data_IF_756434209837
#
_entry.id   IF_756434209837
#
_cell.length_a   1.000
_cell.length_b   1.000
_cell.length_c   1.000
_cell.angle_alpha   90.00
_cell.angle_beta   90.00
_cell.angle_gamma   90.00
#
_symmetry.space_group_name_H-M   'P 1'
#
loop_
_entity.id
_entity.type
_entity.pdbx_description
1 polymer ?
#
# COMPACT_ATOMS: atom_id res chain seq x y z
N UNK A 1 -11.28 14.69 18.17
CA UNK A 1 -10.23 13.74 18.19
C UNK A 1 -10.63 12.45 17.82
N UNK A 2 -11.93 11.72 18.02
CA UNK A 2 -12.11 10.61 17.13
C UNK A 2 -12.15 10.46 16.31
N UNK A 3 -12.22 11.30 15.25
CA UNK A 3 -12.31 11.61 13.81
C UNK A 3 -10.66 10.53 13.49
N UNK A 4 -9.93 11.33 14.33
CA UNK A 4 -8.25 11.16 13.61
C UNK A 4 -7.96 9.29 14.30
N UNK A 5 -8.59 9.20 15.47
CA UNK A 5 -8.54 7.29 15.33
C UNK A 5 -9.37 6.63 14.55
N UNK A 6 -10.22 7.06 14.31
CA UNK A 6 -11.41 6.64 13.38
C UNK A 6 -10.52 5.76 11.41
N UNK A 7 -9.77 7.57 11.32
CA UNK A 7 -9.15 7.79 9.98
C UNK A 7 -8.01 6.32 9.93
N UNK A 8 -7.34 6.61 11.00
CA UNK A 8 -6.13 5.66 11.33
C UNK A 8 -6.85 3.84 11.50
N UNK A 9 -8.43 4.25 11.96
CA UNK A 9 -8.60 2.50 11.74
C UNK A 9 -8.64 2.10 10.49
N UNK A 10 -9.38 3.22 9.95
CA UNK A 10 -9.87 2.80 8.17
C UNK A 10 -9.15 2.61 7.18
N UNK A 11 -7.76 3.20 8.02
CA UNK A 11 -6.61 3.07 7.16
C UNK A 11 -5.65 1.15 7.23
N UNK A 12 -6.42 1.49 8.74
CA UNK A 12 -5.41 -0.34 8.56
C UNK A 12 -6.13 -1.56 8.50
N UNK A 13 -7.61 -0.98 8.61
CA UNK A 13 -8.47 -1.99 8.14
C UNK A 13 -8.34 -1.65 6.37
N UNK A 14 -8.00 -1.24 5.50
CA UNK A 14 -7.61 -1.19 4.27
C UNK A 14 -6.09 -1.55 4.45
N UNK A 15 -5.70 -1.49 4.70
CA UNK A 15 -4.29 -2.35 4.83
C UNK A 15 -4.32 -4.02 4.91
N UNK A 16 -5.19 -4.06 5.92
CA UNK A 16 -5.27 -5.32 6.14
C UNK A 16 -5.94 -5.98 5.03
N UNK A 17 -6.76 -5.40 4.35
CA UNK A 17 -7.46 -6.15 3.00
C UNK A 17 -6.80 -6.18 2.50
N UNK A 18 -5.90 -5.48 2.02
CA UNK A 18 -4.76 -5.13 1.04
C UNK A 18 -4.12 -6.13 0.99
N UNK A 19 -3.65 -6.69 1.93
CA UNK A 19 -2.55 -7.37 2.87
C UNK A 19 -3.14 -8.91 2.16
N UNK A 20 -4.40 -9.50 2.50
CA UNK A 20 -4.79 -10.57 2.15
C UNK A 20 -5.32 -10.94 0.63
N UNK A 21 -5.39 -9.35 -0.02
CA UNK A 21 -5.43 -9.29 -1.99
C UNK A 21 -4.02 -9.75 -2.17
N UNK A 22 -2.91 -9.29 -1.26
CA UNK A 22 -1.68 -9.47 -2.03
C UNK A 22 -1.27 -10.88 -1.81
N UNK A 23 -1.69 -11.80 -0.71
CA UNK A 23 -1.14 -13.22 -0.17
C UNK A 23 -1.90 -14.08 -1.35
N UNK A 24 -3.33 -13.51 -1.12
CA UNK A 24 -4.04 -14.45 -2.54
C UNK A 24 -3.29 -14.71 -4.08
N UNK A 25 -2.98 -13.32 -4.72
CA UNK A 25 -1.83 -13.21 -5.48
C UNK A 25 -0.72 -13.99 -5.52
N UNK A 26 0.30 -13.75 -5.05
CA UNK A 26 1.22 -14.44 -4.70
C UNK A 26 0.93 -15.60 -4.72
N UNK A 27 0.16 -16.67 -4.40
CA UNK A 27 0.17 -17.74 -4.55
C UNK A 27 -0.41 -18.57 -6.06
N UNK A 28 -1.03 -17.50 -6.90
CA UNK A 28 -1.08 -17.63 -8.01
C UNK A 28 0.17 -17.84 -9.12
N UNK A 29 0.31 -19.18 -9.30
CA UNK A 29 1.44 -19.24 -10.03
C UNK A 29 1.83 -19.00 -11.17
N UNK A 30 0.71 -18.67 -12.12
CA UNK A 30 0.20 -18.18 -13.38
C UNK A 30 0.63 -16.87 -13.25
N UNK A 31 0.28 -15.69 -12.51
CA UNK A 31 0.54 -14.43 -12.63
C UNK A 31 2.00 -14.27 -12.05
N UNK A 32 2.40 -15.16 -11.12
CA UNK A 32 3.98 -15.13 -10.79
C UNK A 32 5.17 -15.36 -11.04
N UNK A 33 4.79 -15.70 -12.67
CA UNK A 33 5.75 -16.28 -13.61
C UNK A 33 6.36 -14.97 -14.44
N UNK A 34 5.75 -14.05 -14.47
CA UNK A 34 5.96 -12.99 -15.14
C UNK A 34 7.05 -11.90 -13.56
N UNK A 35 7.97 -11.91 -14.44
CA UNK A 35 9.21 -10.95 -13.21
C UNK A 35 8.71 -9.49 -13.04
N UNK A 36 7.97 -9.08 -13.60
CA UNK A 36 7.45 -7.07 -13.52
C UNK A 36 6.39 -7.57 -12.12
N UNK A 37 5.93 -8.70 -12.46
CA UNK A 37 4.50 -9.21 -11.59
C UNK A 37 5.10 -9.48 -9.96
N UNK A 38 5.86 -10.48 -10.03
CA UNK A 38 6.93 -10.67 -9.02
C UNK A 38 7.12 -9.31 -7.96
N UNK A 39 7.98 -8.52 -9.05
CA UNK A 39 8.74 -7.40 -8.17
C UNK A 39 7.88 -6.77 -7.56
N UNK A 40 6.52 -6.46 -8.30
CA UNK A 40 5.63 -5.56 -7.75
C UNK A 40 4.37 -6.27 -7.11
N UNK A 41 4.28 -7.78 -6.71
CA UNK A 41 3.69 -8.49 -5.48
C UNK A 41 4.86 -7.87 -4.07
N UNK A 42 6.46 -8.06 -4.47
CA UNK A 42 7.44 -8.07 -3.48
C UNK A 42 7.25 -6.27 -2.78
N UNK A 43 7.08 -5.16 -4.05
CA UNK A 43 6.60 -3.79 -3.45
C UNK A 43 5.55 -3.82 -2.55
N UNK A 44 4.19 -4.07 -2.93
CA UNK A 44 3.09 -4.52 -2.32
C UNK A 44 3.17 -4.84 -0.86
N UNK A 45 4.22 -5.96 -0.99
CA UNK A 45 4.17 -6.93 0.13
C UNK A 45 5.09 -5.96 1.50
N UNK A 46 6.22 -5.24 0.95
CA UNK A 46 6.92 -4.47 1.78
C UNK A 46 6.19 -3.31 2.16
N UNK A 47 5.04 -3.13 0.98
CA UNK A 47 5.02 -1.00 1.52
C UNK A 47 3.43 -2.09 2.39
N UNK A 48 2.85 -3.14 2.52
CA UNK A 48 1.41 -3.50 3.43
C UNK A 48 2.25 -3.43 4.85
N UNK A 49 3.36 -4.37 4.59
CA UNK A 49 4.29 -4.52 5.91
C UNK A 49 4.70 -3.25 6.79
N UNK A 50 5.43 -2.12 5.53
CA UNK A 50 5.46 -1.07 6.64
C UNK A 50 4.57 0.32 7.24
N UNK A 51 3.02 -0.34 6.48
CA UNK A 51 1.92 0.85 6.88
C UNK A 51 1.20 0.02 8.04
N UNK A 52 1.50 -1.36 8.03
CA UNK A 52 0.73 -2.07 8.98
C UNK A 52 1.70 -1.89 10.80
N UNK A 53 2.80 -1.56 10.17
CA UNK A 53 3.42 -0.98 11.80
C UNK A 53 3.19 0.63 12.30
N UNK A 54 2.86 1.08 11.58
CA UNK A 54 2.01 2.36 11.94
C UNK A 54 0.14 2.55 11.80
N UNK A 55 0.04 1.45 11.24
CA UNK A 55 -1.80 1.66 11.47
C UNK A 55 -2.22 -0.10 11.64
N UNK A 56 -2.26 -1.16 12.45
CA UNK A 56 -2.02 -1.92 13.18
C UNK A 56 -3.21 -2.58 12.95
N UNK A 57 -3.72 -3.60 12.40
CA UNK A 57 -4.95 -3.55 12.50
C UNK A 57 -5.31 -5.36 13.09
N UNK A 58 -6.59 -5.79 14.22
CA UNK A 58 -6.59 -7.14 14.12
C UNK A 58 -7.47 -7.61 13.66
N UNK A 59 -7.91 -7.31 12.41
CA UNK A 59 -9.06 -7.91 11.49
C UNK A 59 -8.70 -9.13 10.60
N UNK A 60 -9.16 -9.83 11.58
CA UNK A 60 -8.94 -11.52 10.29
C UNK A 60 -9.85 -11.24 8.99
N UNK A 61 -8.84 -10.54 8.03
CA UNK A 61 -9.97 -10.51 6.35
C UNK A 61 -9.49 -11.55 5.68
N UNK A 62 -10.65 -12.14 5.13
CA UNK A 62 -10.55 -13.38 4.06
C UNK A 62 -11.25 -12.88 2.34
N UNK A 63 -10.74 -12.96 1.07
CA UNK A 63 -11.05 -12.27 0.35
C UNK A 63 -11.13 -13.02 -0.50
N UNK A 64 -11.75 -12.92 -1.55
CA UNK A 64 -12.40 -13.78 -2.94
C UNK A 64 -11.97 -13.49 -4.05
N UNK A 65 -11.60 -13.90 -5.10
CA UNK A 65 -11.25 -13.89 -6.41
C UNK A 65 -11.17 -12.52 -7.23
N UNK A 66 -12.98 -12.05 -7.42
CA UNK A 66 -13.43 -10.50 -7.66
C UNK A 66 -13.18 -9.42 -7.03
N UNK A 67 -12.42 -9.37 -5.69
CA UNK A 67 -11.77 -8.69 -5.07
C UNK A 67 -10.20 -8.24 -5.88
N UNK A 68 -9.91 -8.91 -6.37
CA UNK A 68 -8.37 -7.96 -7.64
C UNK A 68 -8.50 -6.96 -7.78
N UNK A 69 -9.35 -6.55 -8.49
CA UNK A 69 -9.89 -5.11 -9.19
C UNK A 69 -10.50 -3.88 -8.20
N UNK A 70 -10.51 -4.79 -6.97
CA UNK A 70 -10.32 -3.40 -5.56
C UNK A 70 -8.77 -2.91 -5.39
N UNK A 71 -7.98 -3.76 -6.03
CA UNK A 71 -6.66 -2.88 -5.80
C UNK A 71 -6.37 -1.62 -5.48
N UNK A 72 -6.72 -0.88 -6.91
CA UNK A 72 -6.99 0.32 -6.62
C UNK A 72 -7.48 1.08 -5.93
N UNK A 73 -8.56 0.65 -5.86
CA UNK A 73 -9.80 1.20 -4.90
C UNK A 73 -9.33 1.29 -3.02
N UNK A 74 -8.44 0.14 -2.85
CA UNK A 74 -7.60 0.10 -1.24
C UNK A 74 -6.39 0.67 -1.40
N UNK A 75 -5.87 0.95 -2.55
CA UNK A 75 -4.76 2.00 -2.67
C UNK A 75 -4.92 3.37 -2.65
N UNK A 76 -6.11 3.78 -3.61
CA UNK A 76 -6.36 5.11 -3.43
C UNK A 76 -6.67 5.56 -1.63
N UNK A 77 -7.97 4.83 -1.64
CA UNK A 77 -8.37 5.09 -0.49
C UNK A 77 -7.64 5.12 0.80
N UNK A 78 -6.23 4.30 0.70
CA UNK A 78 -5.21 4.69 1.76
C UNK A 78 -4.47 5.63 1.70
N UNK A 79 -4.59 6.08 0.24
CA UNK A 79 -3.71 7.46 0.11
C UNK A 79 -4.06 8.79 0.18
N UNK A 80 -5.49 8.62 0.37
CA UNK A 80 -6.49 9.58 1.04
C UNK A 80 -6.44 9.97 1.97
N UNK A 81 -6.74 8.88 3.01
CA UNK A 81 -6.55 8.41 4.40
C UNK A 81 -5.45 8.85 4.85
N UNK A 82 -4.19 8.72 4.06
CA UNK A 82 -2.64 9.34 4.94
C UNK A 82 -2.93 10.86 4.26
N UNK A 83 -3.29 11.61 3.49
CA UNK A 83 -3.88 12.93 3.22
C UNK A 83 -4.15 13.56 4.77
N UNK A 84 -5.12 13.07 4.93
CA UNK A 84 -6.40 13.60 5.57
C UNK A 84 -5.18 13.35 7.73
N UNK A 85 -5.15 12.65 7.79
CA UNK A 85 -4.09 12.01 9.14
C UNK A 85 -3.13 12.63 8.83
N UNK A 86 -2.10 13.04 7.83
CA UNK A 86 -1.07 13.74 7.74
C UNK A 86 -1.76 14.96 8.44
N UNK A 87 -2.68 15.86 7.41
CA UNK A 87 -3.51 17.11 8.09
C UNK A 87 -3.71 17.02 9.51
N UNK A 88 -4.55 16.75 9.49
CA UNK A 88 -5.44 16.29 11.03
C UNK A 88 -4.09 16.60 11.87
N UNK A 89 -2.59 15.84 12.02
CA UNK A 89 -2.15 15.48 13.32
C UNK A 89 -1.43 17.11 13.03
N UNK A 90 -1.10 17.35 12.05
CA UNK A 90 0.12 18.87 11.49
C UNK A 90 -1.63 19.79 12.32
N UNK A 91 -2.60 19.89 12.35
CA UNK A 91 -3.53 20.93 12.94
C UNK A 91 -3.55 20.84 14.50
N UNK A 92 -3.28 19.50 15.27
CA UNK A 92 -3.35 18.88 16.24
C UNK A 92 -1.96 19.39 16.93
N UNK A 93 -1.21 19.41 16.11
CA UNK A 93 0.14 19.86 16.28
C UNK A 93 0.51 21.21 16.75
N UNK A 94 -0.04 22.13 16.13
CA UNK A 94 -0.02 23.60 16.11
C UNK A 94 -1.33 24.34 17.44
N UNK A 95 -2.22 23.16 16.71
CA UNK A 95 -3.03 23.64 17.91
C UNK A 95 -2.54 23.56 19.35
N UNK A 96 -1.74 22.62 20.00
CA UNK A 96 -0.83 22.12 21.44
C UNK A 96 -1.92 21.11 21.83
N UNK A 97 -2.79 20.57 20.97
CA UNK A 97 -4.00 19.40 21.35
C UNK A 97 -3.68 18.03 21.12
N UNK A 98 -2.19 17.74 21.23
CA UNK A 98 -1.54 16.32 20.31
C UNK A 98 -1.98 15.66 21.52
N UNK A 99 -2.46 14.11 21.19
CA UNK A 99 -2.38 13.54 22.02
C UNK A 99 -1.47 12.58 22.39
N UNK A 100 -0.79 12.16 23.49
CA UNK A 100 -0.23 11.43 24.23
C UNK A 100 0.15 9.96 23.78
N UNK A 101 -0.91 9.47 23.22
CA UNK A 101 -0.76 8.17 22.13
C UNK A 101 -1.01 8.27 21.12
N UNK A 102 -0.88 9.11 20.33
CA UNK A 102 -0.94 9.83 18.93
C UNK A 102 0.26 10.31 18.63
N UNK A 103 1.75 10.82 19.48
CA UNK A 103 3.11 10.78 19.26
C UNK A 103 3.26 10.34 17.88
N UNK A 104 3.03 11.56 16.42
CA UNK A 104 4.01 11.02 15.46
C UNK A 104 5.46 12.19 15.80
N UNK A 105 6.27 11.16 16.22
CA UNK A 105 7.63 11.98 16.14
C UNK A 105 8.25 12.26 14.58
N UNK A 106 9.13 12.94 14.42
CA UNK A 106 9.91 13.43 13.11
C UNK A 106 10.15 12.16 12.20
N UNK A 107 10.94 10.92 13.14
CA UNK A 107 10.92 9.91 12.23
C UNK A 107 10.00 9.42 11.84
N UNK A 108 8.48 9.09 12.41
CA UNK A 108 7.33 8.11 12.04
C UNK A 108 7.03 9.21 11.02
N UNK A 109 7.39 10.72 11.31
CA UNK A 109 6.30 11.48 10.19
C UNK A 109 7.32 11.47 9.10
N UNK A 110 8.43 11.56 8.75
CA UNK A 110 9.25 11.08 7.56
C UNK A 110 8.76 9.86 7.46
N UNK A 111 8.72 9.16 7.99
CA UNK A 111 7.97 7.61 7.51
C UNK A 111 6.73 7.26 6.82
N UNK A 112 6.08 8.08 7.24
CA UNK A 112 4.51 8.13 6.79
C UNK A 112 4.56 8.58 5.41
N UNK A 113 4.92 10.17 5.32
CA UNK A 113 5.49 10.75 4.09
C UNK A 113 5.86 10.11 3.27
N UNK A 114 7.12 9.05 3.23
CA UNK A 114 7.55 7.85 2.22
C UNK A 114 6.25 7.08 1.78
N UNK A 115 5.92 6.41 3.07
CA UNK A 115 4.76 5.57 2.47
C UNK A 115 3.86 6.22 1.38
N UNK A 116 3.05 7.48 1.68
CA UNK A 116 2.40 8.40 1.29
C UNK A 116 2.97 8.10 -0.43
N UNK A 117 4.02 8.83 -0.99
CA UNK A 117 4.94 8.50 -2.44
C UNK A 117 4.88 7.07 -2.55
N UNK A 118 5.38 5.79 -1.47
CA UNK A 118 5.20 4.47 -2.27
C UNK A 118 3.65 4.08 -2.78
N UNK A 119 3.05 4.70 -1.84
CA UNK A 119 1.44 4.19 -2.36
C UNK A 119 1.16 5.25 -3.80
N UNK A 120 1.65 6.06 -4.37
CA UNK A 120 1.47 6.49 -5.50
C UNK A 120 1.88 6.12 -6.28
N UNK A 121 3.38 5.36 -6.26
CA UNK A 121 3.76 4.38 -7.17
C UNK A 121 3.35 3.71 -7.70
N UNK A 122 2.69 2.42 -6.49
CA UNK A 122 2.00 1.46 -6.42
C UNK A 122 0.94 1.90 -7.42
N UNK A 123 0.16 2.98 -7.16
CA UNK A 123 -1.08 3.18 -7.88
C UNK A 123 -0.63 3.31 -9.58
N UNK A 124 0.33 4.09 -9.82
CA UNK A 124 0.95 4.07 -11.01
C UNK A 124 1.39 2.24 -11.54
N UNK A 125 1.62 1.86 -10.87
CA UNK A 125 2.12 0.61 -11.78
C UNK A 125 0.76 -0.57 -11.54
N UNK A 126 0.07 -0.11 -10.40
CA UNK A 126 -1.42 -0.82 -10.06
C UNK A 126 -1.91 -0.72 -11.84
N UNK A 127 -2.02 0.03 -12.16
CA UNK A 127 -2.74 0.70 -13.47
C UNK A 127 -1.89 -0.47 -14.63
N UNK A 128 -0.90 -0.38 -14.98
CA UNK A 128 -0.10 -1.65 -15.30
C UNK A 128 -0.09 -2.77 -15.09
N UNK A 129 -0.46 -3.27 -13.94
CA UNK A 129 -0.63 -4.72 -13.69
C UNK A 129 -2.30 -4.81 -13.76
N UNK A 130 -2.92 -3.79 -13.77
CA UNK A 130 -4.73 -4.49 -14.09
C UNK A 130 -4.81 -4.66 -15.41
N UNK A 131 -4.04 -3.41 -16.02
CA UNK A 131 -4.11 -3.85 -17.84
C UNK A 131 -3.36 -5.34 -17.92
N UNK A 132 -2.10 -5.85 -17.60
CA UNK A 132 -2.00 -6.91 -17.72
C UNK A 132 -2.48 -7.98 -17.40
N UNK A 133 -3.31 -7.83 -16.39
CA UNK A 133 -4.21 -8.85 -15.97
C UNK A 133 -5.68 -8.91 -16.78
N UNK A 134 -6.27 -8.24 -17.50
CA UNK A 134 -6.83 -7.62 -18.38
C UNK A 134 -6.38 -8.44 -19.62
N UNK A 135 -5.55 -7.76 -20.32
CA UNK A 135 -4.96 -8.41 -21.70
C UNK A 135 -4.32 -9.77 -21.56
N UNK A 136 -3.85 -10.54 -20.41
CA UNK A 136 -3.89 -11.95 -20.23
C UNK A 136 -4.76 -12.85 -20.32
N UNK A 137 -5.23 -13.28 -21.33
CA UNK A 137 -5.45 -14.45 -21.50
C UNK A 137 -3.97 -15.17 -21.19
N UNK A 138 -3.63 -16.01 -19.80
CA UNK A 138 -1.91 -15.81 -19.54
C UNK A 138 -1.15 -17.21 -20.93
N UNK A 139 -0.90 -16.25 -21.67
CA UNK A 139 -0.36 -16.77 -22.81
C UNK A 139 1.07 -16.22 -23.64
N UNK A 140 2.00 -16.58 -23.49
CA UNK A 140 3.25 -15.97 -24.19
C UNK A 140 4.36 -14.93 -23.72
N UNK A 141 5.13 -15.18 -23.92
CA UNK A 141 6.75 -14.66 -23.07
C UNK A 141 6.49 -12.94 -23.44
N UNK A 142 6.24 -12.58 -22.19
CA UNK A 142 6.97 -10.82 -22.41
C UNK A 142 7.72 -10.70 -22.30
N UNK A 143 8.59 -9.81 -22.95
CA UNK A 143 10.09 -9.75 -23.04
C UNK A 143 10.59 -8.33 -22.23
N UNK A 144 11.08 -7.98 -20.84
CA UNK A 144 10.60 -7.24 -19.96
C UNK A 144 12.21 -6.50 -20.36
N UNK A 145 12.29 -5.65 -20.80
CA UNK A 145 13.41 -4.50 -20.47
C UNK A 145 13.31 -4.25 -19.52
N UNK A 146 14.92 -4.61 -18.87
CA UNK A 146 15.49 -4.22 -17.48
C UNK A 146 14.80 -3.15 -16.58
N UNK A 147 13.23 -3.04 -16.01
CA UNK A 147 13.44 -2.15 -14.94
C UNK A 147 14.08 -2.72 -13.80
N UNK A 148 14.82 -1.78 -12.94
CA UNK A 148 15.86 -1.93 -11.99
C UNK A 148 14.70 -1.91 -10.73
N UNK A 149 14.53 -2.65 -9.69
CA UNK A 149 13.66 -2.58 -8.26
C UNK A 149 13.68 -1.66 -8.21
N UNK A 150 12.34 -1.39 -7.05
CA UNK A 150 11.99 0.40 -6.95
C UNK A 150 12.86 0.46 -5.68
N UNK A 151 12.72 -0.81 -4.42
CA UNK A 151 14.08 -0.63 -3.31
C UNK A 151 15.20 -0.45 -3.79
N UNK A 152 15.85 -0.74 -5.21
CA UNK A 152 17.27 -0.44 -5.16
C UNK A 152 17.56 1.05 -5.74
N UNK A 153 16.15 1.86 -6.17
CA UNK A 153 16.56 3.27 -6.23
C UNK A 153 16.25 3.98 -4.85
N UNK A 154 15.46 3.21 -4.10
CA UNK A 154 15.56 4.08 -2.59
C UNK A 154 16.74 4.01 -1.88
N UNK A 155 16.61 2.89 -1.85
CA UNK A 155 18.29 2.77 -0.85
C UNK A 155 19.76 2.80 -1.26
N UNK A 156 19.82 3.57 -2.31
CA UNK A 156 20.72 4.49 -3.29
C UNK A 156 20.81 5.70 -2.38
N UNK A 157 21.41 6.10 -1.40
CA UNK A 157 21.90 7.07 -0.82
C UNK A 157 23.25 7.09 -0.72
#
# INVERSE_FOLDING_TARGET
>A
MEKLKREINELAESNARLGALIDYLANEKKLMASKANHIFMLDMQDYVAALGRLAPSDSKVSVTLPEIKQINHLLTKQYELMKLIRRDYARLEVSGNLPEDLTFDERKKKHFRRLQIINQLLLQDNIFFQSMLDDKKISGNIRIGEKKSWLQRLFKR
#
